data_IF_836321609012
#
_entry.id   IF_836321609012
#
_cell.length_a   1.000
_cell.length_b   1.000
_cell.length_c   1.000
_cell.angle_alpha   90.00
_cell.angle_beta   90.00
_cell.angle_gamma   90.00
#
_symmetry.space_group_name_H-M   'P 1'
#
loop_
_entity.id
_entity.type
_entity.pdbx_description
1 polymer ?
#
# COMPACT_ATOMS: atom_id res chain seq x y z
N UNK A 1 21.59 -12.12 -3.36
CA UNK A 1 21.17 -12.87 -5.06
C UNK A 1 19.95 -12.22 -5.17
N UNK A 2 20.06 -11.61 -6.28
CA UNK A 2 18.53 -10.83 -7.02
C UNK A 2 17.82 -11.85 -7.92
N UNK A 3 17.00 -12.24 -7.98
CA UNK A 3 16.61 -12.90 -8.94
C UNK A 3 15.43 -11.83 -10.06
N UNK A 4 16.58 -12.09 -11.27
CA UNK A 4 15.82 -11.08 -12.08
C UNK A 4 14.80 -11.48 -13.05
N UNK A 5 14.35 -12.71 -12.42
CA UNK A 5 13.32 -13.26 -13.42
C UNK A 5 12.98 -14.98 -13.28
N UNK A 6 13.31 -15.38 -12.06
CA UNK A 6 13.00 -16.61 -11.61
C UNK A 6 14.11 -17.66 -11.98
N UNK A 7 14.50 -17.41 -13.19
CA UNK A 7 15.40 -18.01 -14.11
C UNK A 7 17.38 -17.56 -13.22
N UNK A 8 17.57 -16.67 -13.06
CA UNK A 8 18.86 -15.98 -13.27
C UNK A 8 19.22 -15.45 -11.54
N UNK A 9 19.60 -16.23 -11.10
CA UNK A 9 20.50 -15.26 -9.70
C UNK A 9 22.15 -14.53 -10.34
N UNK A 10 21.85 -12.97 -9.98
CA UNK A 10 22.65 -12.36 -10.69
C UNK A 10 23.13 -11.73 -8.76
N UNK A 11 24.34 -11.44 -8.71
CA UNK A 11 24.71 -10.21 -7.77
C UNK A 11 24.70 -8.94 -8.35
N UNK A 12 23.70 -8.00 -7.74
CA UNK A 12 23.66 -6.73 -7.73
C UNK A 12 23.18 -5.68 -6.94
N UNK A 13 23.78 -4.54 -7.38
CA UNK A 13 23.42 -3.27 -6.09
C UNK A 13 22.05 -2.41 -6.60
N UNK A 14 21.23 -2.37 -5.77
CA UNK A 14 20.33 -1.25 -5.74
C UNK A 14 20.97 0.18 -5.47
N UNK A 15 20.34 1.36 -6.07
CA UNK A 15 20.70 2.74 -5.80
C UNK A 15 19.70 2.77 -5.35
N UNK A 16 19.20 3.64 -4.12
CA UNK A 16 18.26 4.54 -3.63
C UNK A 16 18.41 6.16 -3.52
N UNK A 17 18.22 6.53 -4.03
CA UNK A 17 18.68 8.11 -4.45
C UNK A 17 17.57 8.84 -4.51
N UNK A 18 17.82 10.16 -3.61
CA UNK A 18 16.81 11.44 -3.05
C UNK A 18 17.20 12.53 -3.54
N UNK A 19 16.27 13.00 -4.51
CA UNK A 19 16.68 14.46 -5.38
C UNK A 19 15.80 15.34 -5.23
N UNK A 20 16.19 16.49 -5.31
CA UNK A 20 15.31 17.86 -5.40
C UNK A 20 14.69 17.99 -6.33
N UNK A 21 13.78 19.08 -6.79
CA UNK A 21 13.04 19.06 -7.67
C UNK A 21 14.12 19.87 -9.12
N UNK A 22 14.70 19.97 -8.30
CA UNK A 22 16.20 20.46 -10.14
C UNK A 22 16.38 19.56 -10.35
N UNK A 23 16.19 17.93 -9.75
CA UNK A 23 17.57 17.09 -9.91
C UNK A 23 18.40 17.24 -8.81
N UNK A 24 18.97 17.97 -8.10
CA UNK A 24 20.09 17.62 -7.70
C UNK A 24 20.18 16.51 -6.83
N UNK A 25 20.72 15.84 -6.39
CA UNK A 25 21.07 14.26 -5.86
C UNK A 25 21.40 15.12 -4.05
N UNK A 26 20.30 14.50 -3.23
CA UNK A 26 20.52 15.32 -1.85
C UNK A 26 21.16 13.76 -0.93
N UNK A 27 20.96 12.64 -1.09
CA UNK A 27 21.59 11.41 -0.57
C UNK A 27 20.96 10.13 -1.68
N UNK A 28 22.47 9.45 -1.34
CA UNK A 28 22.33 8.20 -2.11
C UNK A 28 22.86 7.06 -1.41
N UNK A 29 21.68 6.27 -1.05
CA UNK A 29 22.62 4.70 -0.76
C UNK A 29 22.99 3.52 -1.79
N UNK A 30 23.83 3.13 -1.30
CA UNK A 30 24.45 1.78 -2.38
C UNK A 30 23.87 0.47 -1.65
N UNK A 31 23.57 -0.52 -2.02
CA UNK A 31 23.30 -1.72 -0.91
C UNK A 31 22.75 -2.99 -1.94
N UNK A 32 22.93 -4.38 -1.28
CA UNK A 32 23.03 -5.63 -2.12
C UNK A 32 21.42 -5.57 -2.41
N UNK A 33 21.29 -5.89 -3.74
CA UNK A 33 19.81 -5.81 -4.28
C UNK A 33 19.04 -7.03 -3.76
N UNK A 34 19.08 -7.75 -2.06
CA UNK A 34 18.22 -8.17 -1.99
C UNK A 34 17.98 -7.80 -0.59
N UNK A 35 18.72 -6.28 -0.24
CA UNK A 35 17.87 -6.01 1.29
C UNK A 35 16.05 -5.41 0.53
N UNK A 36 15.36 -5.34 1.37
CA UNK A 36 14.16 -4.59 1.47
C UNK A 36 14.28 -2.93 1.22
N UNK A 37 13.13 -2.35 0.43
CA UNK A 37 13.38 -1.36 0.01
C UNK A 37 12.70 -0.73 1.39
N UNK A 38 11.85 -0.59 2.35
CA UNK A 38 11.76 -0.54 3.52
C UNK A 38 12.71 0.17 4.40
N UNK A 39 13.37 -0.37 4.60
CA UNK A 39 14.52 -0.14 5.40
C UNK A 39 15.42 1.38 4.77
N UNK A 40 15.88 0.74 3.44
CA UNK A 40 16.81 1.97 2.70
C UNK A 40 16.03 3.26 2.76
N UNK A 41 14.51 3.27 2.76
CA UNK A 41 13.83 4.55 2.65
C UNK A 41 14.31 5.06 3.51
N UNK A 42 13.71 4.86 5.21
CA UNK A 42 14.31 5.74 6.54
C UNK A 42 15.61 5.87 6.01
N UNK A 43 16.25 5.26 5.76
CA UNK A 43 17.67 5.78 5.79
C UNK A 43 18.08 7.08 5.15
N UNK A 44 17.80 7.08 3.99
CA UNK A 44 17.75 7.51 2.61
C UNK A 44 17.04 9.31 3.33
N UNK A 45 16.31 8.92 4.02
CA UNK A 45 15.51 10.02 4.43
C UNK A 45 15.90 11.04 5.32
N UNK A 46 16.23 10.30 6.73
CA UNK A 46 17.26 10.44 7.41
C UNK A 46 18.35 11.82 6.85
N UNK A 47 18.79 11.06 6.10
CA UNK A 47 20.50 11.90 5.24
C UNK A 47 19.70 12.81 4.88
N UNK A 48 18.63 12.83 4.21
CA UNK A 48 17.99 14.09 3.55
C UNK A 48 18.15 15.08 4.79
N UNK A 49 17.34 14.79 5.41
CA UNK A 49 16.64 15.93 6.73
C UNK A 49 17.94 16.37 7.11
N UNK A 50 18.92 15.32 7.40
CA UNK A 50 19.91 15.85 8.13
C UNK A 50 20.82 17.10 7.22
N UNK A 51 21.00 16.85 6.05
CA UNK A 51 21.99 17.80 5.19
C UNK A 51 21.07 19.22 4.78
N UNK A 52 19.67 18.71 4.55
CA UNK A 52 18.99 19.97 3.82
C UNK A 52 17.76 20.88 4.88
N UNK A 53 17.31 19.82 5.98
CA UNK A 53 16.06 19.59 6.72
C UNK A 53 14.66 19.46 6.25
N UNK A 54 14.02 18.86 7.08
CA UNK A 54 12.91 18.18 6.56
C UNK A 54 12.19 19.16 5.56
N UNK A 55 11.99 17.96 4.40
CA UNK A 55 10.82 17.78 3.02
C UNK A 55 9.34 18.37 3.55
N UNK A 56 9.12 19.41 2.60
CA UNK A 56 7.18 19.33 2.56
C UNK A 56 6.77 18.41 2.18
N UNK A 57 7.12 18.21 0.80
CA UNK A 57 6.66 16.82 0.09
C UNK A 57 7.72 15.83 -0.26
N UNK A 58 7.49 14.54 -0.43
CA UNK A 58 7.99 13.67 -1.27
C UNK A 58 7.17 12.89 -2.21
N UNK A 59 7.77 12.41 -3.24
CA UNK A 59 7.60 12.11 -4.56
C UNK A 59 8.19 10.34 -4.27
N UNK A 60 7.63 9.14 -4.19
CA UNK A 60 8.27 8.13 -4.14
C UNK A 60 7.55 7.56 -5.46
N UNK A 61 8.01 6.44 -6.23
CA UNK A 61 8.21 5.53 -6.95
C UNK A 61 6.52 4.50 -6.28
N UNK A 62 6.24 3.59 -7.13
CA UNK A 62 5.39 2.32 -6.97
C UNK A 62 5.42 1.77 -6.36
N UNK A 63 6.90 0.95 -6.09
CA UNK A 63 7.76 0.48 -5.43
C UNK A 63 8.00 0.46 -3.81
N UNK A 64 7.59 1.80 -3.68
CA UNK A 64 7.52 2.40 -2.03
C UNK A 64 6.49 2.18 -1.72
N UNK A 65 5.52 2.61 -2.18
CA UNK A 65 3.78 2.46 -1.76
C UNK A 65 3.73 1.63 -1.12
N UNK A 66 3.59 1.31 -0.04
CA UNK A 66 3.60 0.52 1.11
C UNK A 66 3.27 1.00 2.49
N UNK A 67 2.65 0.20 3.47
CA UNK A 67 1.76 0.88 4.41
C UNK A 67 3.07 1.68 5.19
N UNK A 68 4.23 0.47 5.26
CA UNK A 68 5.36 1.18 6.37
C UNK A 68 5.85 2.60 5.95
N UNK A 69 6.28 2.67 4.60
CA UNK A 69 7.17 3.93 4.10
C UNK A 69 5.93 5.16 4.63
N UNK A 70 4.77 4.97 3.82
CA UNK A 70 3.30 5.78 3.87
C UNK A 70 3.48 6.28 5.56
N UNK A 71 3.35 5.12 6.05
CA UNK A 71 3.28 5.66 8.08
C UNK A 71 4.60 6.76 8.15
N UNK A 72 6.24 6.34 7.66
CA UNK A 72 7.40 6.94 8.18
C UNK A 72 7.05 8.36 7.61
N UNK A 73 6.45 8.50 6.23
CA UNK A 73 5.98 9.85 5.47
C UNK A 73 5.28 10.69 6.40
N UNK A 74 4.11 10.28 6.66
CA UNK A 74 2.72 10.64 7.52
C UNK A 74 3.64 11.32 9.04
N UNK A 75 4.16 10.31 9.64
CA UNK A 75 4.98 10.54 11.46
C UNK A 75 5.73 11.58 11.42
N UNK A 76 6.25 11.46 10.26
CA UNK A 76 6.99 12.82 10.38
C UNK A 76 6.28 14.23 9.37
N UNK A 77 4.94 13.93 9.53
CA UNK A 77 4.16 15.44 8.74
C UNK A 77 4.61 15.71 7.56
N UNK A 78 5.28 15.03 6.80
CA UNK A 78 4.99 14.93 5.25
C UNK A 78 4.28 14.74 4.38
N UNK A 79 4.33 15.18 3.47
CA UNK A 79 3.03 15.10 2.16
C UNK A 79 3.74 13.74 0.94
N UNK A 80 3.20 12.87 1.35
CA UNK A 80 3.50 11.42 0.64
C UNK A 80 2.93 11.94 -1.13
N UNK A 81 3.55 12.40 -2.30
CA UNK A 81 3.50 12.36 -3.61
C UNK A 81 3.32 10.63 -4.14
N UNK A 82 2.16 10.08 -4.47
CA UNK A 82 2.73 8.95 -4.59
C UNK A 82 2.13 8.22 -6.37
N UNK A 83 1.98 7.42 -6.61
CA UNK A 83 1.33 7.28 -8.15
C UNK A 83 0.39 6.32 -7.82
N UNK A 84 -0.35 6.41 -8.94
CA UNK A 84 -1.43 5.50 -8.77
C UNK A 84 -1.11 3.56 -8.88
N UNK A 85 -1.57 2.86 -8.13
CA UNK A 85 -1.96 1.93 -8.27
C UNK A 85 -2.86 0.92 -8.86
N UNK A 86 -2.61 -0.17 -9.65
CA UNK A 86 -3.46 -0.35 -10.81
C UNK A 86 -4.27 -1.07 -9.48
N UNK A 87 -5.20 -2.10 -9.83
CA UNK A 87 -6.39 -2.74 -8.61
C UNK A 87 -5.60 -3.85 -9.37
N UNK A 88 -4.78 -5.40 -8.12
CA UNK A 88 -4.76 -6.73 -8.60
C UNK A 88 -5.84 -7.43 -8.65
N UNK A 89 -7.01 -7.22 -8.44
CA UNK A 89 -7.91 -7.98 -8.51
C UNK A 89 -8.15 -8.73 -9.86
N UNK A 90 -8.82 -9.84 -9.86
CA UNK A 90 -8.91 -10.66 -11.00
C UNK A 90 -10.09 -9.91 -11.62
N UNK A 91 -9.50 -10.19 -13.51
CA UNK A 91 -10.58 -9.56 -14.19
C UNK A 91 -12.27 -10.36 -13.87
N UNK A 92 -12.75 -9.53 -13.99
CA UNK A 92 -14.26 -9.86 -14.03
C UNK A 92 -14.79 -10.00 -12.50
N UNK A 93 -13.75 -9.85 -11.57
CA UNK A 93 -14.09 -9.92 -10.25
C UNK A 93 -14.67 -8.60 -9.30
N UNK A 94 -15.28 -8.30 -8.17
CA UNK A 94 -15.28 -7.22 -7.66
C UNK A 94 -13.78 -6.86 -6.57
N UNK A 95 -14.01 -5.46 -7.16
CA UNK A 95 -12.57 -4.96 -6.63
C UNK A 95 -12.65 -4.27 -5.04
N UNK A 96 -11.57 -4.12 -4.39
CA UNK A 96 -11.42 -3.62 -2.85
C UNK A 96 -12.52 -2.90 -2.69
N UNK A 97 -11.83 -1.62 -3.36
CA UNK A 97 -13.38 0.20 -3.11
C UNK A 97 -14.66 -0.56 -3.57
N UNK A 98 -15.27 -1.37 -3.90
CA UNK A 98 -16.77 -2.07 -4.01
C UNK A 98 -17.09 -2.66 -2.81
N UNK A 99 -16.73 -3.01 -1.46
CA UNK A 99 -16.29 -2.79 -0.45
C UNK A 99 -16.03 -0.95 0.42
N UNK A 100 -17.23 -1.30 1.40
CA UNK A 100 -16.95 -0.21 2.41
C UNK A 100 -16.26 -0.07 3.67
N UNK A 101 -15.27 0.22 4.07
CA UNK A 101 -14.75 0.04 5.62
C UNK A 101 -15.48 1.26 6.11
N UNK A 102 -15.63 0.54 7.37
CA UNK A 102 -16.86 1.14 8.18
C UNK A 102 -15.62 1.30 9.61
N UNK A 103 -15.30 2.64 10.20
CA UNK A 103 -13.96 2.61 10.84
C UNK A 103 -15.27 2.59 12.34
N UNK A 104 -15.65 2.94 13.12
CA UNK A 104 -16.68 3.42 13.85
C UNK A 104 -17.11 1.58 14.27
N UNK A 105 -17.41 0.32 13.46
CA UNK A 105 -17.93 -0.78 13.90
C UNK A 105 -16.85 -2.07 13.31
N UNK A 106 -15.82 -1.44 12.80
CA UNK A 106 -14.42 -2.28 12.50
C UNK A 106 -15.13 -3.10 11.59
N UNK A 107 -15.23 -3.08 10.22
CA UNK A 107 -15.90 -3.68 10.15
C UNK A 107 -16.07 -3.26 7.88
N UNK A 108 -16.36 -4.30 7.07
CA UNK A 108 -16.56 -3.83 5.96
C UNK A 108 -17.73 -4.48 5.75
N UNK A 109 -18.83 -3.47 4.86
CA UNK A 109 -20.08 -3.56 4.22
C UNK A 109 -19.71 -4.01 2.69
N UNK A 110 -20.55 -5.15 2.02
CA UNK A 110 -20.41 -5.69 0.69
C UNK A 110 -21.60 -4.70 -0.22
N UNK A 111 -21.25 -4.33 -1.76
CA UNK A 111 -22.22 -4.35 -2.17
C UNK A 111 -23.99 -4.54 -2.01
N UNK A 112 -24.34 -5.91 -1.30
CA UNK A 112 -25.72 -6.38 -1.02
C UNK A 112 -25.40 -5.45 0.69
N UNK A 113 -24.99 -4.69 1.04
CA UNK A 113 -25.60 -4.06 2.45
C UNK A 113 -25.34 -5.21 3.47
N UNK A 114 -24.36 -6.45 3.16
CA UNK A 114 -24.13 -7.59 4.17
C UNK A 114 -22.97 -6.92 4.83
N UNK A 115 -22.57 -7.25 5.99
CA UNK A 115 -21.67 -7.20 6.69
C UNK A 115 -20.37 -8.41 6.75
N UNK A 116 -19.36 -7.93 6.96
CA UNK A 116 -17.91 -8.61 7.05
C UNK A 116 -17.89 -8.20 8.31
N UNK A 117 -17.31 -8.90 9.33
CA UNK A 117 -17.07 -9.04 10.59
C UNK A 117 -15.37 -9.12 10.43
N UNK A 118 -14.70 -8.07 11.23
CA UNK A 118 -13.30 -8.37 12.41
C UNK A 118 -13.13 -10.13 12.56
N UNK A 119 -11.93 -10.91 12.12
CA UNK A 119 -11.75 -12.29 12.77
C UNK A 119 -10.55 -12.23 13.53
N UNK A 120 -9.71 -11.98 12.93
CA UNK A 120 -8.17 -11.46 13.73
C UNK A 120 -7.04 -11.03 12.56
N UNK A 121 -5.91 -10.83 13.47
CA UNK A 121 -5.18 -10.21 13.16
C UNK A 121 -3.59 -11.04 12.98
N UNK A 122 -2.99 -11.41 11.51
CA UNK A 122 -1.83 -11.35 11.42
C UNK A 122 -0.71 -10.93 12.03
N UNK A 123 0.75 -11.59 12.01
CA UNK A 123 1.60 -10.98 12.53
C UNK A 123 2.43 -9.84 11.89
N UNK A 124 1.87 -10.40 9.80
CA UNK A 124 2.59 -8.56 9.42
C UNK A 124 1.68 -7.86 9.70
N UNK A 125 0.78 -7.47 10.60
CA UNK A 125 -0.44 -6.67 10.95
C UNK A 125 -1.61 -6.26 9.72
N UNK A 126 -2.04 -7.38 9.13
CA UNK A 126 -3.42 -7.55 8.40
C UNK A 126 -4.10 -8.17 9.20
N UNK A 127 -5.73 -7.31 8.76
CA UNK A 127 -6.85 -7.83 10.03
C UNK A 127 -7.49 -8.70 8.85
N UNK A 128 -8.12 -9.61 9.26
CA UNK A 128 -9.03 -10.59 8.03
C UNK A 128 -10.70 -10.53 8.81
N UNK A 129 -11.45 -9.93 7.30
CA UNK A 129 -12.85 -9.53 8.01
C UNK A 129 -13.52 -10.94 6.70
N UNK A 130 -14.09 -11.62 7.18
CA UNK A 130 -15.13 -12.67 6.66
C UNK A 130 -16.63 -12.31 6.24
N UNK A 131 -17.21 -12.48 5.03
CA UNK A 131 -18.60 -12.50 4.95
C UNK A 131 -19.45 -13.76 5.93
N UNK A 132 -20.47 -13.77 6.04
CA UNK A 132 -21.43 -14.99 6.38
C UNK A 132 -21.84 -16.01 5.59
N UNK A 133 -21.20 -16.94 5.78
CA UNK A 133 -21.78 -18.21 4.51
C UNK A 133 -22.54 -18.19 3.99
N UNK A 134 -23.98 -18.28 5.00
CA UNK A 134 -25.03 -18.66 4.78
C UNK A 134 -26.29 -17.43 4.16
N UNK A 135 -25.37 -16.25 4.07
CA UNK A 135 -25.96 -15.59 3.30
C UNK A 135 -25.29 -15.24 1.90
N UNK A 136 -24.09 -15.29 1.98
CA UNK A 136 -23.38 -15.77 0.82
C UNK A 136 -23.78 -16.39 -0.11
N UNK A 137 -24.04 -17.78 0.24
CA UNK A 137 -24.52 -18.73 -0.59
C UNK A 137 -25.47 -19.01 -1.58
N UNK A 138 -26.85 -18.01 -1.24
CA UNK A 138 -27.60 -17.76 -2.03
C UNK A 138 -27.65 -16.13 -2.77
N UNK A 139 -26.54 -15.77 -2.41
CA UNK A 139 -26.40 -14.09 -3.11
C UNK A 139 -25.93 -14.06 -4.41
N UNK A 140 -26.93 -13.24 -4.86
CA UNK A 140 -26.63 -12.86 -6.56
C UNK A 140 -25.60 -12.59 -7.43
N UNK A 141 -24.93 -12.10 -6.40
CA UNK A 141 -23.15 -11.13 -6.52
C UNK A 141 -22.18 -12.38 -6.68
N UNK A 142 -22.23 -13.19 -6.01
CA UNK A 142 -21.34 -14.48 -5.72
C UNK A 142 -20.18 -14.82 -6.34
N UNK A 143 -20.91 -15.41 -8.27
CA UNK A 143 -19.88 -15.17 -8.71
C UNK A 143 -18.97 -14.60 -9.23
N UNK A 144 -19.30 -13.22 -9.15
CA UNK A 144 -18.47 -11.98 -8.90
C UNK A 144 -17.75 -11.81 -7.97
N UNK A 145 -17.82 -11.84 -6.58
CA UNK A 145 -17.61 -11.49 -5.38
C UNK A 145 -16.59 -12.30 -4.98
N UNK A 146 -16.91 -13.74 -4.91
CA UNK A 146 -16.07 -14.78 -4.67
C UNK A 146 -15.94 -16.19 -5.04
N UNK A 147 -15.12 -16.94 -5.55
CA UNK A 147 -15.09 -18.25 -5.49
C UNK A 147 -14.86 -18.95 -4.42
N UNK A 148 -14.84 -18.99 -3.70
CA UNK A 148 -14.23 -20.03 -2.45
C UNK A 148 -15.29 -20.92 -2.12
N UNK A 149 -14.67 -22.04 -1.76
CA UNK A 149 -15.80 -23.38 -1.68
C UNK A 149 -16.88 -23.26 -0.44
N UNK A 150 -16.57 -22.58 0.32
CA UNK A 150 -17.25 -22.14 2.01
C UNK A 150 -17.80 -21.26 1.65
N UNK A 151 -18.28 -20.43 0.47
CA UNK A 151 -19.28 -19.91 0.32
C UNK A 151 -18.64 -18.03 1.13
N UNK A 152 -16.87 -17.92 1.79
CA UNK A 152 -16.55 -17.01 2.22
C UNK A 152 -16.41 -15.83 1.51
N UNK A 153 -16.31 -14.67 1.62
CA UNK A 153 -15.45 -13.58 1.16
C UNK A 153 -14.60 -13.36 1.75
N UNK A 154 -13.25 -13.23 2.03
CA UNK A 154 -12.27 -12.63 2.86
C UNK A 154 -11.83 -11.38 2.39
N UNK A 155 -11.67 -10.36 3.30
CA UNK A 155 -10.94 -9.26 2.99
C UNK A 155 -9.55 -9.18 4.34
N UNK A 156 -8.44 -8.42 3.56
CA UNK A 156 -7.48 -7.85 4.49
C UNK A 156 -7.08 -6.89 4.47
N UNK A 157 -7.12 -5.84 5.37
CA UNK A 157 -6.92 -4.87 5.43
C UNK A 157 -5.05 -4.76 6.28
N UNK A 158 -4.36 -3.84 5.77
CA UNK A 158 -3.67 -3.95 6.86
C UNK A 158 -3.70 -2.69 7.90
N UNK A 159 -3.20 -2.94 9.03
CA UNK A 159 -3.41 -1.72 10.31
C UNK A 159 -3.17 -0.38 10.07
N UNK A 160 -2.36 -0.13 8.97
CA UNK A 160 -1.79 1.14 8.77
C UNK A 160 -2.52 2.03 7.10
N UNK A 161 -3.64 0.74 6.70
CA UNK A 161 -4.08 0.81 5.02
C UNK A 161 -4.62 1.95 5.26
N UNK A 162 -5.17 3.01 6.32
CA UNK A 162 -5.61 4.50 6.25
C UNK A 162 -5.05 5.20 5.59
N UNK A 163 -3.26 5.10 5.96
CA UNK A 163 -2.54 6.01 5.62
C UNK A 163 -2.18 5.77 3.88
N UNK A 164 -2.25 4.79 3.45
CA UNK A 164 -2.69 4.34 2.13
C UNK A 164 -3.58 4.95 1.42
N UNK A 165 -5.03 4.93 1.79
CA UNK A 165 -6.16 5.78 1.96
C UNK A 165 -5.67 7.16 1.88
N UNK A 166 -5.19 7.94 2.43
CA UNK A 166 -4.99 9.08 2.56
C UNK A 166 -4.17 9.84 1.59
N UNK A 167 -3.13 8.94 1.33
CA UNK A 167 -1.79 9.23 0.34
C UNK A 167 -2.74 9.37 -1.09
N UNK A 168 -3.81 8.03 -1.09
CA UNK A 168 -4.04 7.46 -2.05
C UNK A 168 -5.05 9.01 -2.77
N UNK A 169 -5.51 9.68 -1.60
CA UNK A 169 -6.65 10.81 -1.53
C UNK A 169 -5.90 12.12 -1.61
N UNK A 170 -4.63 12.36 -1.10
CA UNK A 170 -4.04 13.46 -1.27
C UNK A 170 -3.26 13.24 -3.21
N UNK A 171 -3.21 12.59 -3.56
CA UNK A 171 -2.81 12.35 -4.60
C UNK A 171 -3.84 12.99 -6.14
N UNK A 172 -4.47 13.34 -5.73
CA UNK A 172 -5.76 13.88 -6.62
C UNK A 172 -5.46 15.65 -6.14
N UNK A 173 -4.96 15.61 -5.08
CA UNK A 173 -4.70 17.26 -4.77
C UNK A 173 -3.81 18.07 -5.94
N UNK A 174 -4.23 19.54 -6.13
CA UNK A 174 -3.32 20.10 -7.08
C UNK A 174 -1.74 19.93 -6.77
N UNK A 175 -0.97 20.23 -5.75
CA UNK A 175 -0.33 20.22 -5.13
C UNK A 175 0.63 18.71 -5.22
N UNK A 176 0.09 17.77 -4.80
CA UNK A 176 0.30 16.52 -5.21
C UNK A 176 1.06 16.16 -7.05
N UNK A 177 -0.12 16.70 -7.87
CA UNK A 177 0.21 16.18 -8.90
C UNK A 177 1.47 17.42 -9.36
N UNK A 178 2.09 18.45 -8.94
CA UNK A 178 2.61 19.43 -9.19
C UNK A 178 3.86 18.56 -8.48
N UNK A 179 4.08 18.25 -7.82
CA UNK A 179 5.11 17.30 -6.97
C UNK A 179 5.30 15.97 -8.05
N UNK A 180 4.48 15.11 -8.46
CA UNK A 180 4.99 14.20 -8.91
C UNK A 180 4.96 14.48 -11.34
#
# INVERSE_FOLDING_TARGET
MLNKNEKEKCFAYSFHTACDKNGFVLGVKVEAANVHDSVMFQEVLEEVENRVGKPKAIAVDAGYKNPYILKTIFDREIIPAVPYTRPKTKDGFMKKHEFVYDEYYDCYICPQNEILTYVTTNREGYREYKSNPEKCKNCPLREKCTQSKDYTKRIFRHIWEGYVEEAEHLRHTPYCKEVY
#
